data_IF_576415258191
#
_entry.id   IF_576415258191
#
_cell.length_a   1.000
_cell.length_b   1.000
_cell.length_c   1.000
_cell.angle_alpha   90.00
_cell.angle_beta   90.00
_cell.angle_gamma   90.00
#
_symmetry.space_group_name_H-M   'P 1'
#
loop_
_entity.id
_entity.type
_entity.pdbx_description
1 polymer ?
#
# COMPACT_ATOMS: atom_id res chain seq x y z
N UNK A 1 -3.16 -2.74 1.50
CA UNK A 1 -2.59 -1.65 2.38
C UNK A 1 -1.59 -0.95 1.31
N UNK A 2 -0.52 -2.28 0.32
CA UNK A 2 -0.39 -1.13 -0.69
C UNK A 2 -0.92 -0.78 -1.88
N UNK A 3 -2.58 -0.92 -1.42
CA UNK A 3 -3.03 0.34 -2.72
C UNK A 3 -3.54 2.03 -2.14
N UNK A 4 -2.63 1.78 -0.72
CA UNK A 4 -3.07 2.94 -0.18
C UNK A 4 -2.09 3.96 0.42
N UNK A 5 -0.87 2.76 0.25
CA UNK A 5 0.47 3.74 0.75
C UNK A 5 1.39 4.12 -0.56
N UNK A 6 1.40 3.41 -1.64
CA UNK A 6 1.45 3.82 -2.77
C UNK A 6 0.80 5.21 -3.09
N UNK A 7 -0.23 4.85 -3.23
CA UNK A 7 -1.10 7.14 -3.21
C UNK A 7 -0.33 7.88 -2.13
N UNK A 8 -0.29 7.81 -1.50
CA UNK A 8 -0.16 8.66 -0.41
C UNK A 8 1.79 8.65 -0.60
N UNK A 9 2.75 7.77 -0.90
CA UNK A 9 3.99 8.35 -1.24
C UNK A 9 3.98 9.07 -2.42
N UNK A 10 3.14 9.40 -3.30
CA UNK A 10 3.17 9.91 -4.53
C UNK A 10 2.25 11.47 -4.05
N UNK A 11 1.93 11.46 -3.15
CA UNK A 11 0.91 12.59 -2.45
C UNK A 11 2.17 13.40 -2.29
N UNK A 12 2.93 12.92 -1.24
CA UNK A 12 4.30 13.34 -0.44
C UNK A 12 4.96 14.39 -1.56
N UNK A 13 5.24 13.51 -2.35
CA UNK A 13 6.04 14.13 -3.95
C UNK A 13 5.45 15.17 -5.07
N UNK A 14 4.09 14.96 -4.50
CA UNK A 14 3.29 15.98 -5.10
C UNK A 14 3.10 17.13 -4.17
N UNK A 15 3.24 17.27 -2.80
CA UNK A 15 2.97 18.07 -1.81
C UNK A 15 4.32 19.21 -2.24
N UNK A 16 6.15 18.46 -2.36
CA UNK A 16 6.67 18.77 -2.11
C UNK A 16 7.18 19.71 -3.30
N UNK A 17 6.51 19.22 -4.96
CA UNK A 17 7.02 19.64 -5.80
C UNK A 17 6.00 20.80 -6.06
N UNK A 18 4.52 21.15 -5.53
CA UNK A 18 3.68 22.29 -5.15
C UNK A 18 4.51 23.32 -4.78
N UNK A 19 5.00 22.80 -3.31
CA UNK A 19 5.75 23.87 -2.22
C UNK A 19 6.66 24.25 -2.87
N UNK A 20 7.74 23.98 -3.82
CA UNK A 20 9.01 24.28 -4.50
C UNK A 20 8.64 25.24 -5.96
N UNK A 21 7.13 24.94 -5.78
CA UNK A 21 6.78 25.90 -7.06
C UNK A 21 6.19 27.14 -6.97
N UNK A 22 5.79 27.11 -5.61
CA UNK A 22 5.15 28.44 -4.92
C UNK A 22 3.35 28.19 -4.93
N UNK A 23 3.67 26.80 -5.68
CA UNK A 23 1.67 26.36 -5.70
C UNK A 23 1.01 26.39 -4.01
N UNK A 24 0.20 26.95 -3.10
CA UNK A 24 -0.12 26.68 -2.04
C UNK A 24 -1.74 26.29 -1.87
N UNK A 25 -2.10 25.90 -3.02
CA UNK A 25 -3.50 25.85 -2.97
C UNK A 25 -4.12 24.31 -1.97
N UNK A 26 -2.93 22.97 -1.88
CA UNK A 26 -3.20 22.68 -0.31
C UNK A 26 -2.35 22.75 0.79
N UNK A 27 -2.43 24.01 1.09
CA UNK A 27 -1.70 24.30 2.22
C UNK A 27 -2.50 26.23 2.30
N UNK A 28 -3.70 26.27 2.83
CA UNK A 28 -3.93 27.47 2.84
C UNK A 28 -3.76 28.15 4.07
N UNK A 29 -2.52 27.31 4.84
CA UNK A 29 -2.47 28.50 6.01
C UNK A 29 -1.10 29.30 5.67
N UNK A 30 -0.40 27.86 4.93
CA UNK A 30 1.00 28.28 4.33
C UNK A 30 0.63 29.66 3.19
N UNK A 31 0.04 29.85 2.67
CA UNK A 31 -0.62 30.88 1.90
C UNK A 31 -0.83 32.10 2.45
N UNK A 32 -1.27 32.24 3.32
CA UNK A 32 -1.62 33.21 3.99
C UNK A 32 -0.33 33.92 4.93
N UNK A 33 -0.03 32.86 5.67
CA UNK A 33 1.68 33.02 5.92
C UNK A 33 2.34 33.76 5.46
N UNK A 34 2.27 33.30 3.85
CA UNK A 34 3.34 34.23 3.45
C UNK A 34 2.85 35.82 2.33
N UNK A 35 1.73 35.72 2.58
CA UNK A 35 1.16 37.01 1.81
C UNK A 35 1.24 37.83 3.43
N UNK A 36 1.74 37.93 4.30
CA UNK A 36 1.88 38.42 5.58
C UNK A 36 3.40 38.78 5.49
N UNK A 37 4.38 37.92 4.45
CA UNK A 37 6.12 37.75 4.99
C UNK A 37 6.41 37.02 5.58
N UNK A 38 5.82 36.53 6.24
CA UNK A 38 5.97 35.54 7.85
C UNK A 38 6.69 34.42 7.09
N UNK A 39 6.48 33.81 6.25
CA UNK A 39 7.48 32.50 5.58
C UNK A 39 7.57 32.82 4.59
N UNK A 40 9.19 32.78 4.46
CA UNK A 40 9.85 32.84 3.26
C UNK A 40 10.41 32.05 2.96
N UNK A 41 11.43 31.73 1.41
CA UNK A 41 11.64 30.67 0.72
C UNK A 41 12.47 29.55 1.37
N UNK A 42 13.35 30.19 1.94
CA UNK A 42 14.40 29.46 3.20
C UNK A 42 12.97 28.65 4.06
N UNK A 43 11.86 28.96 4.33
CA UNK A 43 11.02 28.00 5.31
C UNK A 43 10.65 26.75 4.70
N UNK A 44 10.22 27.16 3.16
CA UNK A 44 9.46 26.50 2.17
C UNK A 44 10.63 25.65 1.80
N UNK A 45 11.68 25.61 1.35
CA UNK A 45 12.81 24.79 1.60
C UNK A 45 13.18 23.63 2.61
N UNK A 46 13.07 24.09 4.07
CA UNK A 46 12.74 23.30 4.86
C UNK A 46 12.18 22.31 4.64
N UNK A 47 11.07 22.41 4.73
CA UNK A 47 8.85 21.64 4.40
C UNK A 47 9.79 20.99 3.44
N UNK A 48 9.87 21.33 2.21
CA UNK A 48 10.43 20.20 1.16
C UNK A 48 10.99 19.22 1.50
N UNK A 49 12.57 19.82 2.23
CA UNK A 49 13.43 18.66 2.86
C UNK A 49 12.74 17.94 3.55
N UNK A 50 11.69 18.04 4.53
CA UNK A 50 11.49 17.21 5.42
C UNK A 50 10.33 16.36 4.19
N UNK A 51 9.83 16.60 3.68
CA UNK A 51 8.77 16.15 2.69
C UNK A 51 9.59 14.85 1.98
N UNK A 52 10.76 15.32 1.61
CA UNK A 52 11.70 14.31 1.19
C UNK A 52 12.11 12.98 2.08
N UNK A 53 12.54 13.79 3.28
CA UNK A 53 12.99 12.81 3.74
C UNK A 53 11.75 11.85 4.96
N UNK A 54 10.50 12.24 4.77
CA UNK A 54 9.33 11.77 5.45
C UNK A 54 8.97 10.53 3.77
N UNK A 55 9.11 11.13 2.72
CA UNK A 55 9.08 10.16 1.59
C UNK A 55 9.78 8.90 1.75
N UNK A 56 10.91 9.23 1.94
CA UNK A 56 12.53 8.53 1.78
C UNK A 56 11.64 7.40 3.25
N UNK A 57 11.54 7.56 4.14
CA UNK A 57 10.95 7.03 5.25
C UNK A 57 9.94 5.93 5.15
N UNK A 58 8.79 6.84 4.37
CA UNK A 58 7.91 5.89 4.13
C UNK A 58 7.73 4.90 3.46
N UNK A 59 9.21 4.91 2.09
CA UNK A 59 9.23 4.05 1.49
C UNK A 59 10.43 2.67 1.85
N UNK A 60 11.03 3.18 2.44
CA UNK A 60 12.23 2.23 3.51
C UNK A 60 11.18 1.06 4.42
N UNK A 61 10.39 2.16 5.17
CA UNK A 61 9.51 1.28 5.89
C UNK A 61 8.71 0.63 5.17
N UNK A 62 7.63 0.93 4.11
CA UNK A 62 7.07 -0.24 3.62
C UNK A 62 7.49 -0.91 2.15
N UNK A 63 9.23 -0.61 2.13
CA UNK A 63 9.57 -1.50 1.24
C UNK A 63 9.47 -2.95 1.07
N UNK A 64 8.90 -3.95 2.41
CA UNK A 64 8.41 -5.06 1.57
C UNK A 64 6.95 -5.09 1.03
N UNK A 65 5.96 -4.30 1.47
CA UNK A 65 5.18 -4.22 1.26
C UNK A 65 4.91 -3.91 -0.28
N UNK A 66 5.89 -2.89 -0.72
CA UNK A 66 5.61 -2.04 -1.44
C UNK A 66 6.41 -3.10 -2.86
N UNK A 67 7.34 -3.73 -2.61
CA UNK A 67 7.96 -4.86 -3.31
C UNK A 67 6.71 -6.12 -3.43
N UNK A 68 6.26 -6.32 -2.62
CA UNK A 68 5.49 -7.98 -2.47
C UNK A 68 5.17 -7.80 -3.76
N UNK A 69 5.05 -9.18 -4.29
CA UNK A 69 4.42 -9.86 -5.40
C UNK A 69 3.10 -10.53 -4.74
N UNK A 70 2.14 -10.47 -5.31
CA UNK A 70 1.19 -11.63 -5.14
C UNK A 70 0.96 -12.21 -5.94
N UNK A 71 1.37 -13.44 -5.64
CA UNK A 71 1.02 -14.67 -6.47
C UNK A 71 -0.75 -15.00 -7.12
N UNK A 72 -0.41 -15.65 -8.75
CA UNK A 72 -2.06 -15.83 -8.70
C UNK A 72 -2.31 -16.58 -7.92
N UNK A 73 -1.77 -17.72 -7.44
CA UNK A 73 -2.94 -18.73 -6.60
C UNK A 73 -3.20 -17.92 -4.95
N UNK A 74 -2.92 -16.75 -5.12
CA UNK A 74 -3.23 -16.28 -3.45
C UNK A 74 -4.62 -15.08 -4.19
N UNK A 75 -4.62 -15.40 -5.47
CA UNK A 75 -6.19 -14.23 -5.99
C UNK A 75 -7.02 -15.38 -6.19
N UNK A 76 -6.32 -17.10 -6.44
CA UNK A 76 -7.22 -17.56 -7.38
C UNK A 76 -5.99 -18.93 -7.14
N UNK A 77 -6.96 -19.82 -5.72
CA UNK A 77 -6.58 -20.93 -5.62
C UNK A 77 -5.99 -21.73 -5.99
N UNK A 78 -6.89 -22.04 -7.23
CA UNK A 78 -6.97 -23.40 -8.65
C UNK A 78 -6.69 -22.46 -10.07
N UNK A 79 -5.56 -21.56 -9.77
CA UNK A 79 -5.14 -20.69 -10.80
C UNK A 79 -3.41 -21.98 -11.13
N UNK A 80 -3.29 -21.28 -12.13
CA UNK A 80 -1.38 -22.31 -12.45
C UNK A 80 -1.06 -21.59 -11.78
N UNK A 81 -0.05 -22.76 -10.67
CA UNK A 81 1.06 -22.64 -9.63
C UNK A 81 2.52 -22.40 -10.15
N UNK A 82 3.06 -22.06 -11.66
CA UNK A 82 4.27 -22.05 -12.25
C UNK A 82 5.39 -21.41 -11.22
N UNK A 83 4.68 -20.53 -10.61
CA UNK A 83 5.66 -19.25 -9.55
C UNK A 83 5.91 -19.84 -8.10
N UNK A 84 5.24 -20.83 -7.97
CA UNK A 84 5.39 -21.16 -5.95
C UNK A 84 6.89 -21.50 -5.91
N UNK A 85 7.07 -21.66 -5.16
CA UNK A 85 8.27 -21.93 -4.22
C UNK A 85 8.41 -23.50 -3.73
N UNK A 86 9.21 -24.49 -3.91
CA UNK A 86 9.00 -25.53 -3.95
C UNK A 86 8.68 -26.29 -2.48
N UNK A 87 9.10 -25.36 -1.15
CA UNK A 87 8.59 -25.77 0.14
C UNK A 87 6.90 -25.57 0.11
N UNK A 88 6.70 -24.97 -0.22
CA UNK A 88 4.57 -24.78 -0.22
C UNK A 88 3.94 -25.01 -1.84
N UNK A 89 4.69 -26.07 -2.72
CA UNK A 89 4.11 -26.85 -3.25
C UNK A 89 3.14 -28.36 -3.13
N UNK A 90 3.66 -28.66 -2.44
CA UNK A 90 2.48 -30.02 -2.02
C UNK A 90 1.27 -29.46 -1.29
N UNK A 91 1.70 -28.71 -0.65
CA UNK A 91 0.48 -27.79 0.41
C UNK A 91 -0.41 -27.52 -0.66
N UNK A 92 -0.12 -26.66 -1.56
CA UNK A 92 -1.19 -25.99 -2.40
C UNK A 92 -1.78 -27.47 -3.60
N UNK A 93 -0.86 -28.05 -3.96
CA UNK A 93 -1.17 -29.15 -4.33
C UNK A 93 -3.23 -30.31 -3.60
N UNK A 94 -2.40 -30.24 -2.35
CA UNK A 94 -3.38 -30.91 -1.63
C UNK A 94 -4.48 -29.74 -1.26
N UNK A 95 -4.49 -28.57 -1.06
CA UNK A 95 -5.94 -27.15 -1.29
C UNK A 95 -6.19 -27.54 -2.63
N UNK A 96 -5.43 -27.40 -3.78
CA UNK A 96 -6.81 -27.39 -5.32
C UNK A 96 -7.16 -28.57 -5.41
N UNK A 97 -6.32 -29.82 -5.20
CA UNK A 97 -6.78 -31.22 -5.38
C UNK A 97 -8.50 -31.60 -4.57
N UNK A 98 -8.42 -30.66 -3.64
CA UNK A 98 -9.87 -30.78 -2.01
C UNK A 98 -10.82 -30.42 -3.29
N UNK A 99 -11.19 -31.26 -3.22
CA UNK A 99 -12.86 -31.18 -4.24
C UNK A 99 -13.94 -30.22 -3.17
N UNK A 100 -14.06 -30.78 -2.03
CA UNK A 100 -14.83 -30.12 -0.94
C UNK A 100 -14.24 -27.90 -0.96
N UNK A 101 -13.27 -27.93 -1.00
CA UNK A 101 -12.93 -26.44 -1.03
C UNK A 101 -13.27 -25.79 -2.43
N UNK A 102 -13.37 -26.76 -3.47
CA UNK A 102 -13.63 -25.68 -4.75
C UNK A 102 -14.99 -24.81 -4.64
N UNK A 103 -15.94 -25.21 -4.13
CA UNK A 103 -17.48 -24.53 -4.40
C UNK A 103 -17.37 -23.73 -3.29
N UNK A 104 -16.48 -23.50 -2.00
CA UNK A 104 -16.03 -22.84 -0.93
C UNK A 104 -15.44 -21.43 -1.55
N UNK A 105 -14.78 -21.58 -3.09
CA UNK A 105 -14.41 -20.74 -3.25
C UNK A 105 -14.39 -19.97 -4.85
N UNK A 106 -15.69 -20.51 -5.17
CA UNK A 106 -16.53 -19.91 -6.13
C UNK A 106 -16.37 -18.48 -6.88
N UNK A 107 -16.44 -17.93 -5.29
CA UNK A 107 -16.80 -16.68 -5.37
C UNK A 107 -15.44 -15.67 -5.21
N UNK A 108 -14.94 -16.28 -5.23
CA UNK A 108 -13.03 -15.88 -5.08
C UNK A 108 -12.49 -15.67 -3.83
N UNK A 109 -11.06 -15.21 -3.69
CA UNK A 109 -10.54 -15.57 -2.22
C UNK A 109 -11.23 -14.60 -1.29
N UNK A 110 -11.88 -13.40 -2.10
CA UNK A 110 -11.60 -12.31 -0.78
C UNK A 110 -13.78 -12.55 -0.03
N UNK A 111 -13.86 -13.53 -1.01
CA UNK A 111 -15.55 -13.95 -0.34
C UNK A 111 -15.50 -14.88 0.86
N UNK A 112 -14.33 -15.66 0.42
CA UNK A 112 -14.01 -16.65 1.54
C UNK A 112 -13.26 -16.20 2.61
N UNK A 113 -12.38 -15.04 2.29
CA UNK A 113 -11.87 -14.40 3.71
C UNK A 113 -13.08 -13.54 4.81
N UNK A 114 -13.80 -13.26 3.90
CA UNK A 114 -15.19 -12.47 4.80
C UNK A 114 -15.88 -13.47 5.81
N UNK A 115 -15.82 -14.75 5.63
CA UNK A 115 -16.39 -15.75 6.17
C UNK A 115 -16.59 -16.07 7.73
N UNK A 116 -17.33 -15.75 8.53
CA UNK A 116 -17.56 -15.26 10.11
C UNK A 116 -16.35 -15.80 10.86
N UNK A 117 -16.07 -17.27 10.27
CA UNK A 117 -14.78 -18.40 11.20
C UNK A 117 -13.76 -17.78 10.92
N UNK A 118 -13.33 -17.30 9.35
CA UNK A 118 -12.05 -17.01 9.36
C UNK A 118 -11.81 -15.82 9.54
N UNK A 119 -12.64 -14.47 9.57
CA UNK A 119 -12.43 -13.05 10.29
C UNK A 119 -12.29 -13.27 11.41
N UNK A 120 -12.67 -14.19 12.66
CA UNK A 120 -11.90 -14.35 13.85
C UNK A 120 -10.70 -14.49 14.47
N UNK A 121 -10.22 -15.08 13.40
CA UNK A 121 -8.22 -15.36 13.39
C UNK A 121 -7.63 -14.27 13.25
N UNK A 122 -7.94 -13.21 12.37
CA UNK A 122 -6.90 -12.03 11.60
C UNK A 122 -7.67 -11.13 12.65
N UNK A 123 -8.36 -10.54 13.43
CA UNK A 123 -9.05 -9.83 14.68
C UNK A 123 -8.17 -9.50 15.55
N UNK A 124 -7.62 -10.36 16.19
CA UNK A 124 -6.40 -10.83 17.34
C UNK A 124 -4.74 -9.94 16.88
N UNK A 125 -4.57 -9.42 16.08
CA UNK A 125 -3.50 -9.14 15.57
C UNK A 125 -3.65 -7.04 15.61
#
# INVERSE_FOLDING_TARGET
MRSLISPFISELAMFKRNLGGREFYQFPSVAALRENGEVHDDDIQIYCDHLDVLQKDMQERFQDILKMKILNWVIDLFSNSNEIEMELKEELIDLQTNEELKPKFKDGYHSFCLQKQISGFYLGL
#
